data_IF_497811357410
#
_entry.id   IF_497811357410
#
_cell.length_a   1.000
_cell.length_b   1.000
_cell.length_c   1.000
_cell.angle_alpha   90.00
_cell.angle_beta   90.00
_cell.angle_gamma   90.00
#
_symmetry.space_group_name_H-M   'P 1'
#
loop_
_entity.id
_entity.type
_entity.pdbx_description
1 polymer ?
#
# COMPACT_ATOMS: atom_id res chain seq x y z
N UNK A 1 -19.84 0.61 24.58
CA UNK A 1 -18.58 1.20 24.30
C UNK A 1 -17.46 0.34 24.08
N UNK A 2 -17.22 -0.54 22.93
CA UNK A 2 -16.55 -1.31 22.37
C UNK A 2 -15.36 -0.90 22.84
N UNK A 3 -14.44 -1.78 23.44
CA UNK A 3 -13.26 -1.22 24.29
C UNK A 3 -12.11 -1.49 22.63
N UNK A 4 -11.30 0.05 22.50
CA UNK A 4 -10.13 -0.03 22.04
C UNK A 4 -9.22 -1.15 21.77
N UNK A 5 -9.10 -2.35 22.44
CA UNK A 5 -8.46 -2.91 22.47
C UNK A 5 -8.78 -4.29 21.99
N UNK A 6 -10.29 -4.44 21.79
CA UNK A 6 -11.24 -5.53 20.64
C UNK A 6 -11.03 -5.22 19.11
N UNK A 7 -11.43 -3.96 19.45
CA UNK A 7 -10.95 -3.18 17.86
C UNK A 7 -9.63 -3.21 16.99
N UNK A 8 -8.82 -2.99 18.01
CA UNK A 8 -7.39 -3.40 17.74
C UNK A 8 -6.46 -4.53 17.59
N UNK A 9 -6.93 -5.82 18.44
CA UNK A 9 -6.83 -7.10 18.16
C UNK A 9 -7.69 -7.93 16.89
N UNK A 10 -8.44 -7.10 16.76
CA UNK A 10 -9.54 -8.00 15.54
C UNK A 10 -9.27 -7.16 14.27
N UNK A 11 -8.50 -6.26 14.16
CA UNK A 11 -7.55 -5.48 13.05
C UNK A 11 -6.60 -6.21 12.76
N UNK A 12 -5.78 -6.40 13.86
CA UNK A 12 -4.45 -7.30 14.10
C UNK A 12 -4.65 -8.65 13.11
N UNK A 13 -5.83 -9.11 13.72
CA UNK A 13 -6.09 -10.59 12.82
C UNK A 13 -6.24 -10.85 11.80
N UNK A 14 -7.63 -9.85 11.57
CA UNK A 14 -8.17 -10.15 10.25
C UNK A 14 -7.17 -9.17 9.28
N UNK A 15 -6.25 -8.39 9.91
CA UNK A 15 -5.85 -7.59 8.36
C UNK A 15 -4.39 -7.37 8.80
N UNK A 16 -3.56 -7.25 9.72
CA UNK A 16 -2.16 -7.37 9.73
C UNK A 16 -1.31 -8.93 9.42
N UNK A 17 -2.04 -9.53 9.96
CA UNK A 17 -1.74 -11.28 10.36
C UNK A 17 -1.49 -11.98 9.07
N UNK A 18 -2.76 -10.94 8.23
CA UNK A 18 -3.21 -11.51 6.29
C UNK A 18 -2.29 -10.93 5.48
N UNK A 19 -1.66 -9.98 6.04
CA UNK A 19 0.01 -9.75 4.64
C UNK A 19 0.71 -10.52 4.59
N UNK A 20 1.00 -10.76 2.97
CA UNK A 20 2.52 -11.10 2.57
C UNK A 20 3.72 -10.84 3.42
N UNK A 21 4.17 -12.12 3.44
CA UNK A 21 5.62 -11.42 3.64
C UNK A 21 6.66 -10.77 2.19
N UNK A 22 6.53 -9.74 2.06
CA UNK A 22 7.46 -9.09 1.48
C UNK A 22 7.75 -7.66 1.71
N UNK A 23 8.54 -6.54 1.07
CA UNK A 23 9.24 -6.01 1.42
C UNK A 23 8.07 -4.70 1.90
N UNK A 24 6.73 -4.40 1.01
CA UNK A 24 5.96 -3.24 0.91
C UNK A 24 5.33 -3.89 1.99
N UNK A 25 4.85 -5.08 2.94
CA UNK A 25 4.29 -5.68 3.92
C UNK A 25 5.17 -5.19 5.37
N UNK A 26 6.41 -5.07 5.41
CA UNK A 26 6.97 -4.74 6.24
C UNK A 26 6.96 -3.61 6.47
N UNK A 27 7.50 -2.53 5.33
CA UNK A 27 7.22 -1.33 5.46
C UNK A 27 5.77 -1.08 5.65
N UNK A 28 4.67 -1.12 5.50
CA UNK A 28 3.31 -0.87 6.12
C UNK A 28 3.06 -1.26 7.46
N UNK A 29 3.86 -2.35 7.99
CA UNK A 29 3.60 -2.48 9.51
C UNK A 29 4.76 -1.49 10.29
N UNK A 30 5.60 -0.63 9.59
CA UNK A 30 6.70 -0.14 10.07
C UNK A 30 6.10 1.40 10.17
N UNK A 31 5.06 1.88 9.73
CA UNK A 31 4.81 3.25 8.94
C UNK A 31 3.42 3.47 9.80
N UNK A 32 3.54 3.99 11.45
CA UNK A 32 2.28 4.65 11.85
C UNK A 32 1.16 5.15 11.00
N UNK A 33 1.38 6.13 10.09
CA UNK A 33 0.46 6.88 9.51
C UNK A 33 -0.34 5.69 8.59
N UNK A 34 0.39 4.99 7.97
CA UNK A 34 -0.77 3.70 7.16
C UNK A 34 -1.17 3.12 7.96
N UNK A 35 -0.69 2.59 9.32
CA UNK A 35 -1.32 1.63 10.47
C UNK A 35 -2.90 2.43 10.78
N UNK A 36 -2.46 3.49 11.07
CA UNK A 36 -3.71 4.63 11.83
C UNK A 36 -4.86 4.37 10.41
N UNK A 37 -4.31 4.89 9.26
CA UNK A 37 -5.06 4.78 7.79
C UNK A 37 -5.84 3.20 7.90
N UNK A 38 -5.12 2.01 7.86
CA UNK A 38 -5.74 0.95 8.17
C UNK A 38 -6.66 0.46 9.13
N UNK A 39 -6.48 0.72 9.99
CA UNK A 39 -7.48 1.16 11.29
C UNK A 39 -8.88 1.39 11.11
N UNK A 40 -8.68 2.79 10.68
CA UNK A 40 -9.90 3.86 10.00
C UNK A 40 -10.54 3.07 8.93
N UNK A 41 -9.72 2.93 7.74
CA UNK A 41 -11.10 1.58 7.06
C UNK A 41 -11.38 0.25 7.41
N UNK A 42 -10.88 -0.21 9.13
CA UNK A 42 -11.00 -1.25 9.81
C UNK A 42 -12.55 -0.69 10.14
N UNK A 43 -12.37 -0.10 10.75
CA UNK A 43 -13.72 0.88 11.79
C UNK A 43 -14.68 1.14 10.66
N UNK A 44 -14.31 1.85 9.72
CA UNK A 44 -15.25 2.30 8.74
C UNK A 44 -15.93 1.92 7.98
N UNK A 45 -15.55 0.78 7.47
CA UNK A 45 -16.40 -0.19 6.97
C UNK A 45 -15.56 -1.78 7.38
N UNK A 46 -16.97 -2.59 7.05
CA UNK A 46 -17.06 -4.08 7.27
C UNK A 46 -16.45 -4.73 7.42
N UNK A 47 -16.16 -5.90 8.53
CA UNK A 47 -14.66 -6.89 8.27
C UNK A 47 -14.95 -7.27 7.06
N UNK A 48 -15.45 -7.75 6.54
CA UNK A 48 -15.47 -8.40 5.22
C UNK A 48 -14.54 -8.08 3.79
N UNK A 49 -14.83 -6.94 3.82
CA UNK A 49 -13.47 -6.13 3.03
C UNK A 49 -12.08 -6.11 3.85
N UNK A 50 -11.20 -7.11 4.51
CA UNK A 50 -10.19 -6.96 4.22
C UNK A 50 -9.56 -7.11 3.42
N UNK A 51 -9.66 -8.06 2.36
CA UNK A 51 -8.64 -7.60 0.97
C UNK A 51 -8.31 -6.19 0.69
N UNK A 52 -9.20 -5.34 0.32
CA UNK A 52 -10.11 -4.06 -0.05
C UNK A 52 -9.14 -3.11 1.30
N UNK A 53 -9.10 -3.58 2.16
CA UNK A 53 -8.09 -2.89 3.44
C UNK A 53 -6.80 -2.92 2.95
N UNK A 54 -6.08 -4.34 2.94
CA UNK A 54 -5.14 -4.33 2.76
C UNK A 54 -4.26 -4.06 1.62
N UNK A 55 -4.97 -4.25 0.48
CA UNK A 55 -4.73 -3.48 -0.94
C UNK A 55 -4.40 -1.83 -0.68
N UNK A 56 -5.22 -1.18 -0.07
CA UNK A 56 -5.27 0.53 -0.15
C UNK A 56 -3.92 0.35 1.11
N UNK A 57 -3.96 -0.39 1.96
CA UNK A 57 -2.27 0.04 2.81
C UNK A 57 -1.20 -0.22 1.92
N UNK A 58 -1.40 -1.07 1.22
CA UNK A 58 -0.32 -1.70 -0.01
C UNK A 58 -0.12 -1.00 -0.82
N UNK A 59 -0.68 -0.28 -1.24
CA UNK A 59 -0.79 1.12 -2.69
C UNK A 59 0.09 1.91 -1.44
N UNK A 60 -0.69 2.37 -0.52
CA UNK A 60 0.47 3.67 0.32
C UNK A 60 2.03 3.03 0.56
N UNK A 61 1.84 1.49 0.70
CA UNK A 61 3.23 1.31 1.03
C UNK A 61 4.12 1.30 -0.31
N UNK A 62 3.35 1.21 -1.19
CA UNK A 62 4.34 1.00 -2.58
C UNK A 62 4.40 2.81 -2.93
N UNK A 63 3.90 3.74 -2.66
CA UNK A 63 4.36 5.06 -2.62
C UNK A 63 5.20 5.11 -2.05
N UNK A 64 5.00 5.05 -0.84
CA UNK A 64 6.32 5.13 0.64
C UNK A 64 7.76 4.54 -0.23
N UNK A 65 7.58 3.28 -0.77
CA UNK A 65 8.55 2.90 -1.24
C UNK A 65 9.45 3.68 -2.84
N UNK A 66 8.44 4.17 -3.68
CA UNK A 66 8.89 4.84 -4.77
C UNK A 66 9.43 6.07 -4.21
N UNK A 67 8.65 6.98 -3.26
CA UNK A 67 9.31 8.06 -2.76
C UNK A 67 10.89 8.20 -2.20
N UNK A 68 11.29 6.92 -1.52
CA UNK A 68 12.44 6.42 -1.00
C UNK A 68 13.20 6.28 -2.33
N UNK A 69 13.08 5.33 -3.09
CA UNK A 69 13.65 5.31 -4.65
C UNK A 69 14.00 6.82 -5.33
N UNK A 70 13.20 7.51 -4.96
CA UNK A 70 13.92 8.64 -5.49
C UNK A 70 14.30 9.89 -4.73
N UNK A 71 15.43 8.67 -3.67
CA UNK A 71 16.09 10.29 -2.82
C UNK A 71 15.17 10.99 -1.54
N UNK A 72 13.92 10.90 -1.25
CA UNK A 72 13.17 11.20 -0.52
C UNK A 72 12.97 10.47 0.84
N UNK A 73 13.71 11.43 1.98
CA UNK A 73 13.87 10.69 3.44
C UNK A 73 13.12 11.36 4.30
N UNK A 74 12.08 10.53 5.03
CA UNK A 74 11.40 10.55 5.52
C UNK A 74 11.03 9.92 6.90
N UNK A 75 10.48 9.53 8.00
CA UNK A 75 10.45 8.36 9.40
C UNK A 75 9.26 8.02 8.73
N UNK A 76 8.35 8.63 8.07
CA UNK A 76 6.85 8.16 8.29
C UNK A 76 6.01 8.39 7.15
N UNK A 77 4.90 7.98 6.68
CA UNK A 77 3.91 8.75 5.75
C UNK A 77 3.86 10.10 5.92
N UNK A 78 3.39 10.96 7.33
CA UNK A 78 2.89 11.58 7.37
C UNK A 78 3.24 13.18 6.64
N UNK A 79 5.19 12.83 6.95
CA UNK A 79 6.17 13.62 6.69
C UNK A 79 5.84 13.72 5.09
N UNK A 80 5.22 13.38 4.59
CA UNK A 80 5.17 13.54 2.97
C UNK A 80 3.67 13.35 2.57
N UNK A 81 2.92 13.62 3.18
CA UNK A 81 1.65 14.64 3.15
C UNK A 81 1.91 16.18 3.43
N UNK A 82 2.68 16.75 3.72
CA UNK A 82 3.45 18.41 3.92
C UNK A 82 3.18 18.99 2.24
N UNK A 83 2.77 20.00 2.41
CA UNK A 83 2.17 20.74 1.40
C UNK A 83 3.86 20.99 -0.08
N UNK A 84 4.69 20.96 0.86
CA UNK A 84 6.10 21.10 0.18
C UNK A 84 6.33 19.78 -0.85
N UNK A 85 5.51 18.65 -0.35
CA UNK A 85 6.45 17.65 -0.43
C UNK A 85 4.73 16.41 -1.51
N UNK A 86 3.83 17.78 -2.19
CA UNK A 86 2.83 17.89 -3.08
C UNK A 86 3.33 17.08 -4.63
N UNK A 87 4.24 17.68 -5.00
CA UNK A 87 4.89 17.33 -6.28
C UNK A 87 5.16 16.09 -6.44
N UNK A 88 6.53 16.08 -5.43
CA UNK A 88 7.26 14.71 -5.39
C UNK A 88 6.34 13.35 -5.33
N UNK A 89 4.92 13.80 -4.31
CA UNK A 89 4.07 12.63 -4.18
C UNK A 89 3.23 12.43 -5.51
N UNK A 90 3.10 13.03 -6.13
CA UNK A 90 2.44 13.42 -7.74
C UNK A 90 3.17 12.45 -8.54
N UNK A 91 4.63 12.96 -8.52
CA UNK A 91 5.70 12.35 -9.59
C UNK A 91 5.96 11.05 -9.26
N UNK A 92 5.91 10.30 -7.61
CA UNK A 92 5.68 8.80 -7.53
C UNK A 92 4.76 8.52 -7.81
N UNK A 93 3.68 9.42 -7.55
CA UNK A 93 2.37 8.27 -8.05
C UNK A 93 2.31 8.10 -9.79
N UNK A 94 2.56 9.16 -10.62
CA UNK A 94 2.50 9.02 -12.03
C UNK A 94 3.52 7.95 -12.34
N UNK A 95 4.90 7.67 -11.69
CA UNK A 95 5.71 6.81 -12.14
C UNK A 95 5.59 5.05 -11.79
N UNK A 96 4.48 5.28 -10.50
CA UNK A 96 3.85 3.44 -10.03
C UNK A 96 2.39 3.16 -11.39
N UNK A 97 2.19 4.15 -11.70
CA UNK A 97 0.89 3.84 -12.64
C UNK A 97 1.91 3.44 -14.02
N UNK A 98 2.59 4.27 -14.26
CA UNK A 98 3.65 4.01 -15.72
C UNK A 98 4.17 2.50 -15.96
N UNK A 99 4.55 2.12 -14.79
CA UNK A 99 5.65 0.72 -14.50
C UNK A 99 4.14 -0.15 -14.36
N UNK A 100 3.31 -0.54 -14.17
CA UNK A 100 2.12 -1.32 -13.71
C UNK A 100 1.29 -1.21 -15.96
N UNK A 101 1.17 -0.43 -16.68
CA UNK A 101 1.41 -0.55 -17.91
C UNK A 101 2.42 -1.49 -18.57
N UNK A 102 3.41 -1.14 -18.16
CA UNK A 102 4.46 -1.52 -19.00
C UNK A 102 4.67 -3.28 -18.63
N UNK A 103 4.31 -3.64 -17.67
CA UNK A 103 4.20 -4.92 -16.96
C UNK A 103 2.96 -5.94 -17.53
N UNK A 104 1.85 -5.07 -17.80
CA UNK A 104 0.42 -5.69 -18.53
C UNK A 104 1.33 -6.07 -19.96
N UNK A 105 1.77 -5.50 -20.24
CA UNK A 105 2.19 -5.14 -22.14
C UNK A 105 3.34 -6.67 -22.44
N UNK A 106 4.19 -6.67 -21.11
CA UNK A 106 5.28 -7.82 -21.31
C UNK A 106 4.67 -9.20 -21.16
N UNK A 107 3.53 -9.09 -20.67
CA UNK A 107 2.60 -10.32 -20.03
C UNK A 107 2.20 -10.96 -20.98
N UNK A 108 1.48 -9.88 -22.39
CA UNK A 108 0.83 -10.19 -23.83
C UNK A 108 2.08 -10.83 -24.97
N UNK A 109 3.13 -10.64 -24.97
CA UNK A 109 3.96 -10.56 -25.97
C UNK A 109 4.76 -12.25 -26.33
N UNK A 110 3.99 -12.85 -25.00
CA UNK A 110 4.25 -14.68 -25.39
C UNK A 110 3.11 -15.05 -26.05
N UNK A 111 2.64 -15.62 -26.65
CA UNK A 111 1.63 -16.20 -27.53
C UNK A 111 1.64 -16.44 -28.96
N UNK A 112 2.91 -16.58 -29.95
CA UNK A 112 2.87 -17.12 -30.95
C UNK A 112 3.95 -17.89 -31.14
N UNK A 113 3.64 -19.48 -30.82
CA UNK A 113 4.80 -20.14 -31.90
C UNK A 113 3.59 -20.73 -32.83
N UNK A 114 3.98 -21.04 -33.90
CA UNK A 114 3.64 -21.50 -34.70
C UNK A 114 3.70 -23.20 -35.06
N UNK A 115 2.59 -23.56 -34.50
CA UNK A 115 1.90 -24.46 -35.89
C UNK A 115 1.16 -24.36 -36.76
N UNK A 116 1.70 -24.83 -37.71
CA UNK A 116 2.02 -25.61 -39.04
C UNK A 116 2.81 -25.46 -40.28
#
# INVERSE_FOLDING_TARGET
>A
MVSWVETTLSFTENVLNNFRTDQISNLVKSDDTILRFGAFLFEKYNTTQAQFKRQSMRQLGRLSLELKNKGDIFKNFSEMLLPEKFDAVVNATKALIKLNITTQQKGQSFKYHHWR
#
